data_IF_058261357045
#
_entry.id   IF_058261357045
#
_cell.length_a   1.000
_cell.length_b   1.000
_cell.length_c   1.000
_cell.angle_alpha   90.00
_cell.angle_beta   90.00
_cell.angle_gamma   90.00
#
_symmetry.space_group_name_H-M   'P 1'
#
loop_
_entity.id
_entity.type
_entity.pdbx_description
1 polymer ?
#
# COMPACT_ATOMS: atom_id res chain seq x y z
N UNK A 1 20.44 11.84 -16.36
CA UNK A 1 19.11 12.51 -16.36
C UNK A 1 18.64 12.45 -14.92
N UNK A 2 18.63 13.58 -14.13
CA UNK A 2 17.41 13.54 -12.75
C UNK A 2 16.20 13.39 -13.53
N UNK A 3 15.72 12.33 -12.91
CA UNK A 3 14.00 12.48 -13.55
C UNK A 3 13.58 12.97 -12.05
N UNK A 4 12.69 14.25 -12.26
CA UNK A 4 11.52 15.41 -11.12
C UNK A 4 11.45 13.18 -10.70
N UNK A 5 10.86 13.82 -9.07
CA UNK A 5 10.34 12.91 -9.01
C UNK A 5 8.54 13.26 -9.59
N UNK A 6 8.29 12.19 -9.69
CA UNK A 6 6.72 11.98 -10.03
C UNK A 6 5.74 12.06 -9.09
N UNK A 7 5.19 13.68 -8.08
CA UNK A 7 4.01 13.96 -7.72
C UNK A 7 2.72 13.29 -8.09
N UNK A 8 2.18 12.77 -6.86
CA UNK A 8 0.58 12.33 -6.94
C UNK A 8 0.25 12.71 -5.97
N UNK A 9 -1.40 12.24 -5.51
CA UNK A 9 -2.01 12.05 -4.31
C UNK A 9 -2.25 10.73 -4.16
N UNK A 10 -2.15 10.50 -2.81
CA UNK A 10 -3.43 9.02 -1.97
C UNK A 10 -4.72 9.57 -2.25
N UNK A 11 -5.36 8.79 -2.79
CA UNK A 11 -6.82 8.62 -2.66
C UNK A 11 -7.84 7.42 -1.90
N UNK A 12 -6.74 6.56 -1.13
CA UNK A 12 -7.08 5.63 -0.49
C UNK A 12 -5.93 5.11 0.06
N UNK A 13 -6.46 4.61 1.70
CA UNK A 13 -5.38 3.94 2.50
C UNK A 13 -6.09 2.34 3.30
N UNK A 14 -4.89 1.49 3.00
CA UNK A 14 -5.45 0.06 3.43
C UNK A 14 -4.84 -0.22 4.14
N UNK A 15 -4.85 -0.59 4.87
CA UNK A 15 -3.97 -1.99 6.75
C UNK A 15 -4.52 -3.10 6.16
N UNK A 16 -3.55 -4.19 6.54
CA UNK A 16 -4.10 -5.36 6.96
C UNK A 16 -3.48 -5.70 7.94
N UNK A 17 -3.82 -6.13 9.11
CA UNK A 17 -3.48 -6.94 11.07
C UNK A 17 -2.55 -8.01 10.37
N UNK A 18 -2.92 -8.93 9.61
CA UNK A 18 -2.10 -9.88 9.80
C UNK A 18 -1.98 -10.48 8.15
N UNK A 19 -0.89 -11.41 7.93
CA UNK A 19 -0.67 -11.71 6.74
C UNK A 19 -1.76 -12.70 5.82
N UNK A 20 -2.01 -12.40 5.00
CA UNK A 20 -3.20 -12.84 4.32
C UNK A 20 -4.45 -12.44 4.34
N UNK A 21 -4.57 -11.67 5.11
CA UNK A 21 -5.78 -10.97 5.59
C UNK A 21 -6.41 -9.84 4.93
N UNK A 22 -7.35 -9.73 4.61
CA UNK A 22 -7.90 -8.67 3.60
C UNK A 22 -7.78 -7.66 4.07
N UNK A 23 -7.44 -6.64 2.60
CA UNK A 23 -7.00 -5.50 3.60
C UNK A 23 -8.49 -4.59 3.81
N UNK A 24 -8.39 -3.68 4.94
CA UNK A 24 -9.25 -3.13 5.49
C UNK A 24 -9.02 -1.70 5.16
N UNK A 25 -9.89 -0.72 4.54
CA UNK A 25 -10.53 0.54 4.13
C UNK A 25 -9.93 1.37 5.40
N UNK A 26 -9.48 2.55 5.20
CA UNK A 26 -9.17 3.43 6.84
C UNK A 26 -9.56 4.89 5.98
N UNK A 27 -10.01 5.57 6.69
CA UNK A 27 -10.17 7.17 6.36
C UNK A 27 -8.77 7.86 7.05
N UNK A 28 -8.14 7.34 8.14
CA UNK A 28 -6.86 7.86 8.64
C UNK A 28 -5.83 7.17 8.58
N UNK A 29 -4.67 6.86 8.42
CA UNK A 29 -3.65 6.24 9.00
C UNK A 29 -2.71 6.74 10.01
N UNK A 30 -1.79 6.25 10.98
CA UNK A 30 -0.39 6.95 11.54
C UNK A 30 0.77 6.25 11.04
N UNK A 31 1.75 7.08 10.48
CA UNK A 31 2.91 6.95 9.66
C UNK A 31 4.11 7.14 10.72
N UNK A 32 5.13 6.05 11.13
CA UNK A 32 6.03 5.79 11.81
C UNK A 32 7.39 5.93 11.08
N UNK A 33 8.33 5.66 11.60
CA UNK A 33 9.29 5.56 10.69
C UNK A 33 9.54 4.03 10.40
N UNK A 34 9.06 3.01 10.96
CA UNK A 34 8.68 1.67 10.53
C UNK A 34 7.45 1.46 9.98
N UNK A 35 7.13 2.05 9.46
CA UNK A 35 5.52 1.75 8.79
C UNK A 35 4.39 2.29 9.35
N UNK A 36 3.24 1.93 9.26
CA UNK A 36 2.11 2.37 9.71
C UNK A 36 1.80 1.53 11.09
N UNK A 37 1.19 2.21 11.87
CA UNK A 37 0.22 1.72 12.90
C UNK A 37 -0.62 1.25 12.63
N UNK A 38 -0.73 -0.20 13.25
CA UNK A 38 -2.02 -1.56 13.05
C UNK A 38 -1.28 -1.94 11.62
N UNK A 39 -0.28 -2.07 11.02
CA UNK A 39 -0.15 -2.68 9.35
C UNK A 39 0.71 -3.68 10.03
N UNK A 40 0.24 -4.76 9.38
CA UNK A 40 1.41 -6.02 9.37
C UNK A 40 2.60 -6.02 9.12
N UNK A 41 3.31 -4.82 8.08
CA UNK A 41 4.41 -4.84 7.27
C UNK A 41 4.99 -4.00 8.35
N UNK A 42 4.61 -3.00 9.55
CA UNK A 42 5.58 -2.64 10.74
C UNK A 42 5.50 -3.75 11.83
N UNK A 43 5.04 -4.58 11.86
CA UNK A 43 5.34 -5.86 12.84
C UNK A 43 5.68 -7.19 12.77
N UNK A 44 6.53 -6.85 11.17
CA UNK A 44 7.25 -7.80 10.55
C UNK A 44 6.56 -8.97 10.16
N UNK A 45 5.14 -8.97 10.07
CA UNK A 45 4.52 -10.19 9.25
C UNK A 45 4.32 -10.12 7.66
N UNK A 46 5.07 -9.16 6.83
CA UNK A 46 4.73 -8.45 5.78
C UNK A 46 5.01 -9.78 4.54
N UNK A 47 4.25 -10.26 3.74
CA UNK A 47 4.95 -11.08 2.66
C UNK A 47 5.86 -10.58 1.74
N UNK A 48 5.29 -9.41 1.30
CA UNK A 48 6.92 -8.86 0.60
C UNK A 48 7.35 -8.06 1.50
N UNK A 49 7.93 -8.12 2.42
CA UNK A 49 9.01 -7.62 3.32
C UNK A 49 10.37 -7.56 2.70
N UNK A 50 10.71 -6.91 1.41
CA UNK A 50 11.69 -6.56 1.29
C UNK A 50 12.45 -5.40 2.37
N UNK A 51 13.94 -5.40 2.35
CA UNK A 51 14.17 -3.93 2.96
C UNK A 51 14.36 -3.38 2.71
N UNK A 52 13.62 -2.09 3.51
CA UNK A 52 13.36 -0.89 3.21
C UNK A 52 11.86 -0.60 2.95
N UNK A 53 11.01 -1.61 2.71
CA UNK A 53 9.59 -1.59 2.16
C UNK A 53 8.53 -1.53 3.70
N UNK A 54 8.43 0.08 3.79
CA UNK A 54 7.89 0.55 5.38
C UNK A 54 6.24 0.52 4.74
N UNK A 55 5.87 1.15 3.10
CA UNK A 55 4.67 1.09 2.68
C UNK A 55 4.47 0.51 1.62
N UNK A 56 3.72 0.74 0.80
CA UNK A 56 3.07 -0.56 -0.76
C UNK A 56 2.23 0.91 -1.59
N UNK A 57 2.92 1.59 -2.77
CA UNK A 57 2.15 2.34 -3.12
C UNK A 57 1.80 2.12 -4.42
N UNK A 58 0.13 1.77 -4.99
CA UNK A 58 -0.15 0.67 -6.23
C UNK A 58 -0.41 2.18 -7.17
N UNK A 59 -0.42 2.53 -7.92
CA UNK A 59 -0.78 3.50 -8.91
C UNK A 59 -1.95 3.23 -9.54
N UNK A 60 -3.20 3.93 -9.04
CA UNK A 60 -4.61 3.95 -9.43
C UNK A 60 -5.21 3.32 -10.73
N UNK A 61 -4.34 3.92 -11.79
CA UNK A 61 -4.36 3.80 -13.36
C UNK A 61 -4.15 2.31 -13.54
N UNK A 62 -3.37 1.64 -12.95
CA UNK A 62 -2.81 0.13 -12.80
C UNK A 62 -4.13 -0.95 -12.29
N UNK A 63 -4.73 -0.40 -11.32
CA UNK A 63 -6.11 -1.18 -10.57
C UNK A 63 -6.98 -1.07 -11.53
N UNK A 64 -7.27 0.59 -12.04
CA UNK A 64 -8.51 0.45 -13.63
C UNK A 64 -8.13 -0.84 -14.48
N UNK A 65 -6.81 -0.46 -14.91
CA UNK A 65 -6.45 -1.71 -15.61
C UNK A 65 -6.53 -2.83 -15.78
N UNK A 66 -6.61 -3.75 -14.08
CA UNK A 66 -6.81 -4.78 -13.79
C UNK A 66 -8.37 -4.59 -13.46
N UNK A 67 -8.95 -3.53 -13.08
CA UNK A 67 -10.51 -3.59 -13.25
C UNK A 67 -11.13 -3.92 -14.49
N UNK A 68 -10.56 -3.10 -15.51
CA UNK A 68 -10.96 -3.59 -17.17
C UNK A 68 -10.50 -4.71 -17.86
N UNK A 69 -9.22 -5.33 -17.82
CA UNK A 69 -9.03 -6.98 -18.09
C UNK A 69 -9.84 -7.86 -17.51
N UNK A 70 -10.11 -7.75 -16.32
CA UNK A 70 -10.34 -9.30 -15.26
C UNK A 70 -11.89 -8.85 -15.07
N UNK A 71 -12.47 -7.36 -14.31
CA UNK A 71 -13.45 -7.72 -13.76
C UNK A 71 -13.33 -7.49 -12.04
N UNK A 72 -12.07 -7.68 -11.75
CA UNK A 72 -12.07 -7.97 -10.67
C UNK A 72 -11.50 -6.90 -9.75
N UNK A 73 -12.25 -6.43 -8.58
CA UNK A 73 -11.82 -4.94 -7.71
C UNK A 73 -10.76 -5.53 -6.27
#
# INVERSE_FOLDING_TARGET
MTEEPAVGSVTSLVTALESGAPPELRDAVEVRPDGIEGDRYRLGDGTFQLDACAVTLVAAEALDAVREETGID
#
